data_IF_875382684813
#
_entry.id   IF_875382684813
#
_cell.length_a   1.000
_cell.length_b   1.000
_cell.length_c   1.000
_cell.angle_alpha   90.00
_cell.angle_beta   90.00
_cell.angle_gamma   90.00
#
_symmetry.space_group_name_H-M   'P 1'
#
loop_
_entity.id
_entity.type
_entity.pdbx_description
1 polymer ?
#
# COMPACT_ATOMS: atom_id res chain seq x y z
N UNK A 1 14.35 2.94 -3.98
CA UNK A 1 13.93 1.27 -4.84
C UNK A 1 13.34 1.89 -6.17
N UNK A 2 13.39 0.94 -7.07
CA UNK A 2 12.40 1.14 -8.31
C UNK A 2 11.71 -0.22 -7.83
N UNK A 3 9.92 0.23 -8.28
CA UNK A 3 9.29 -0.64 -8.30
C UNK A 3 8.02 -1.05 -9.01
N UNK A 4 8.35 -2.37 -9.62
CA UNK A 4 6.93 -2.85 -10.45
C UNK A 4 6.08 -3.42 -10.20
N UNK A 5 4.34 -2.61 -10.79
CA UNK A 5 3.38 -3.31 -10.31
C UNK A 5 3.10 -4.84 -11.33
N UNK A 6 2.74 -5.29 -9.90
CA UNK A 6 2.46 -6.62 -10.76
C UNK A 6 0.91 -6.75 -11.23
N UNK A 7 0.40 -7.43 -12.30
CA UNK A 7 -0.18 -7.53 -13.22
C UNK A 7 -1.44 -8.45 -12.72
N UNK A 8 -2.63 -8.43 -12.83
CA UNK A 8 -3.89 -9.48 -12.39
C UNK A 8 -3.45 -10.73 -13.25
N UNK A 9 -3.12 -11.75 -12.44
CA UNK A 9 -3.30 -13.08 -12.94
C UNK A 9 -1.98 -13.43 -12.53
N UNK A 10 -1.07 -12.74 -11.99
CA UNK A 10 0.31 -12.96 -11.04
C UNK A 10 0.30 -13.70 -10.08
N UNK A 11 0.41 -15.35 -9.62
CA UNK A 11 0.54 -15.95 -8.42
C UNK A 11 0.86 -14.99 -7.35
N UNK A 12 1.80 -14.16 -7.08
CA UNK A 12 2.12 -13.31 -5.97
C UNK A 12 1.07 -12.77 -5.20
N UNK A 13 0.35 -11.85 -6.13
CA UNK A 13 -0.97 -11.33 -5.89
C UNK A 13 -2.06 -11.98 -4.96
N UNK A 14 -2.01 -13.47 -5.14
CA UNK A 14 -2.91 -14.29 -4.24
C UNK A 14 -2.29 -14.61 -2.57
N UNK A 15 -0.84 -14.52 -2.61
CA UNK A 15 -0.32 -15.25 -1.43
C UNK A 15 -1.18 -14.45 -0.20
N UNK A 16 -1.06 -14.89 1.01
CA UNK A 16 -1.04 -14.24 2.14
C UNK A 16 0.15 -13.47 2.53
N UNK A 17 -0.14 -12.21 2.74
CA UNK A 17 1.05 -11.20 3.09
C UNK A 17 1.62 -11.87 4.55
N UNK A 18 2.85 -11.27 5.02
CA UNK A 18 3.55 -11.69 6.21
C UNK A 18 3.36 -10.47 7.00
N UNK A 19 3.22 -10.93 8.42
CA UNK A 19 3.21 -9.43 9.25
C UNK A 19 4.59 -8.58 9.38
N UNK A 20 4.96 -7.52 9.59
CA UNK A 20 5.96 -6.57 9.68
C UNK A 20 6.34 -6.94 11.63
N UNK A 21 7.19 -7.32 11.96
CA UNK A 21 7.44 -8.00 13.39
C UNK A 21 8.08 -6.83 13.34
N UNK A 22 9.17 -6.19 13.18
CA UNK A 22 10.32 -4.64 14.08
C UNK A 22 9.64 -3.65 12.97
N UNK A 23 8.95 -2.63 13.32
CA UNK A 23 8.24 -1.48 12.20
C UNK A 23 9.92 -0.58 12.61
N UNK A 24 11.18 -0.95 13.82
CA UNK A 24 11.63 -0.03 13.33
C UNK A 24 13.23 0.13 12.75
N UNK A 25 12.91 -1.39 11.96
CA UNK A 25 14.22 -1.86 11.30
C UNK A 25 14.21 -1.14 10.14
N UNK A 26 15.63 -0.66 9.90
CA UNK A 26 16.18 0.57 8.98
C UNK A 26 15.48 -0.01 7.81
N UNK A 27 15.33 -1.34 7.23
CA UNK A 27 15.09 -1.60 6.41
C UNK A 27 13.54 -1.76 5.68
N UNK A 28 12.80 -1.40 6.55
CA UNK A 28 11.38 -1.53 6.63
C UNK A 28 11.13 -0.12 6.74
N UNK A 29 11.86 0.78 7.61
CA UNK A 29 11.79 2.32 7.47
C UNK A 29 11.73 2.56 5.91
N UNK A 30 12.79 2.70 5.38
CA UNK A 30 13.46 2.63 3.79
C UNK A 30 12.44 2.08 2.45
N UNK A 31 12.38 1.51 3.11
CA UNK A 31 10.94 0.56 2.28
C UNK A 31 9.52 1.48 2.21
N UNK A 32 9.29 1.71 3.75
CA UNK A 32 8.46 2.39 3.44
C UNK A 32 8.29 4.00 2.93
N UNK A 33 9.37 4.28 2.61
CA UNK A 33 9.91 5.61 2.21
C UNK A 33 9.61 5.59 0.84
N UNK A 34 10.50 4.53 0.38
CA UNK A 34 10.28 4.12 -0.78
C UNK A 34 9.06 4.22 -1.92
N UNK A 35 8.44 3.47 -0.81
CA UNK A 35 6.68 3.18 -0.96
C UNK A 35 5.80 4.40 -1.38
N UNK A 36 6.15 5.30 -0.57
CA UNK A 36 5.26 6.76 -0.14
C UNK A 36 5.99 7.92 -1.66
N UNK A 37 7.27 8.01 -1.81
CA UNK A 37 7.36 7.91 -2.89
C UNK A 37 6.85 7.14 -4.50
N UNK A 38 6.94 6.35 -4.32
CA UNK A 38 6.42 5.47 -5.45
C UNK A 38 4.86 5.81 -5.24
N UNK A 39 3.89 5.71 -4.73
CA UNK A 39 2.57 6.01 -4.53
C UNK A 39 2.02 6.98 -5.08
N UNK A 40 2.67 8.14 -4.79
CA UNK A 40 2.69 10.04 -5.33
C UNK A 40 2.81 9.89 -6.77
N UNK A 41 4.19 9.34 -7.18
CA UNK A 41 4.56 9.35 -8.39
C UNK A 41 3.72 8.84 -10.00
N UNK A 42 3.15 7.07 -9.45
CA UNK A 42 2.07 6.71 -9.81
C UNK A 42 0.41 7.75 -9.97
N UNK A 43 0.25 8.53 -9.34
CA UNK A 43 -0.53 9.18 -9.06
C UNK A 43 -1.92 8.27 -8.25
N UNK A 44 -1.63 7.58 -7.24
CA UNK A 44 -2.30 6.24 -7.27
C UNK A 44 -3.47 6.63 -6.03
N UNK A 45 -4.16 5.88 -5.30
CA UNK A 45 -5.33 6.22 -4.65
C UNK A 45 -4.76 5.72 -3.47
N UNK A 46 -3.45 4.90 -3.13
CA UNK A 46 -3.05 4.08 -2.39
C UNK A 46 -2.40 2.71 -3.39
N UNK A 47 -0.99 1.75 -2.27
CA UNK A 47 -0.92 0.64 -2.24
C UNK A 47 -0.62 -0.26 -2.11
N UNK A 48 -0.69 -1.59 -1.80
CA UNK A 48 -0.39 -2.52 -0.84
C UNK A 48 0.83 -3.31 -1.61
N UNK A 49 2.00 -3.09 -0.86
CA UNK A 49 2.93 -3.47 -0.79
C UNK A 49 3.23 -4.83 -1.32
N UNK A 50 2.41 -5.99 -1.40
CA UNK A 50 2.27 -7.10 -2.48
C UNK A 50 2.06 -6.94 -3.81
N UNK A 51 1.41 -5.80 -4.28
CA UNK A 51 1.59 -5.19 -5.77
C UNK A 51 3.06 -4.72 -6.09
N UNK A 52 3.68 -4.90 -5.79
CA UNK A 52 4.80 -4.36 -6.13
C UNK A 52 6.21 -5.46 -5.50
N UNK A 53 5.69 -6.70 -5.35
CA UNK A 53 6.22 -7.81 -4.91
C UNK A 53 6.86 -8.14 -3.67
N UNK A 54 6.17 -7.27 -2.47
CA UNK A 54 7.05 -7.20 -1.11
C UNK A 54 5.49 -7.82 -0.18
N UNK A 55 6.06 -9.46 0.52
CA UNK A 55 5.16 -9.57 1.09
C UNK A 55 4.83 -9.80 2.07
N UNK A 56 4.12 -8.57 2.49
CA UNK A 56 4.33 -7.62 3.89
C UNK A 56 2.99 -7.18 3.85
N UNK A 57 2.53 -7.29 4.92
CA UNK A 57 1.37 -6.68 5.66
C UNK A 57 1.20 -5.18 5.59
N UNK A 58 1.46 -4.63 4.45
CA UNK A 58 1.32 -3.25 4.91
C UNK A 58 1.24 -2.77 3.12
N UNK A 59 -0.05 -1.42 3.48
CA UNK A 59 -0.57 -0.64 2.56
C UNK A 59 0.12 1.10 3.22
N UNK A 60 -0.25 1.77 1.78
CA UNK A 60 -0.51 3.34 1.69
C UNK A 60 -1.64 3.53 1.79
N UNK A 61 -2.62 4.36 2.21
CA UNK A 61 -3.54 5.03 1.98
C UNK A 61 -3.07 6.80 1.23
N UNK A 62 -3.51 6.73 0.29
CA UNK A 62 -2.89 8.09 -0.68
C UNK A 62 -4.23 9.00 -1.35
N UNK A 63 -5.47 9.19 -0.71
CA UNK A 63 -6.86 9.69 -1.12
C UNK A 63 -6.37 10.99 -1.33
N UNK A 64 -7.04 11.25 -2.70
CA UNK A 64 -6.39 12.76 -3.28
C UNK A 64 -7.63 12.57 -4.82
N UNK A 65 -8.33 13.77 -5.05
CA UNK A 65 -8.86 13.97 -6.23
C UNK A 65 -8.27 13.33 -7.49
N UNK A 66 -8.11 12.57 -8.58
CA UNK A 66 -7.30 12.26 -9.49
C UNK A 66 -8.42 12.40 -10.84
N UNK A 67 -8.20 12.12 -11.67
CA UNK A 67 -8.57 11.94 -13.13
C UNK A 67 -9.36 10.75 -13.25
N UNK A 68 -9.45 9.87 -12.06
CA UNK A 68 -10.26 8.46 -12.03
C UNK A 68 -11.31 8.68 -10.96
N UNK A 69 -10.89 9.42 -10.37
CA UNK A 69 -12.06 9.24 -8.87
C UNK A 69 -11.67 11.11 -8.85
N UNK A 70 -12.45 11.63 -8.97
CA UNK A 70 -12.37 13.14 -9.27
C UNK A 70 -13.24 14.11 -7.68
N UNK A 71 -14.10 13.14 -7.71
CA UNK A 71 -14.75 13.33 -6.21
C UNK A 71 -14.26 13.00 -4.73
N UNK A 72 -12.24 12.58 -4.85
CA UNK A 72 -12.26 11.86 -3.73
C UNK A 72 -12.01 12.73 -2.75
N UNK A 73 -11.84 12.16 -1.71
CA UNK A 73 -11.56 13.06 -0.21
C UNK A 73 -9.76 13.29 -0.45
N UNK A 74 -9.47 14.64 -0.23
CA UNK A 74 -8.21 14.62 0.28
C UNK A 74 -8.08 13.94 1.60
N UNK A 75 -6.91 13.41 1.68
CA UNK A 75 -5.87 12.76 3.01
C UNK A 75 -4.82 12.67 3.04
N UNK A 76 -4.09 13.16 4.20
CA UNK A 76 -2.43 12.55 4.34
C UNK A 76 -2.42 11.17 4.14
N UNK A 77 -1.00 10.98 3.23
CA UNK A 77 -0.75 9.59 2.94
C UNK A 77 -0.51 8.93 4.33
N UNK A 78 -0.89 7.60 4.29
CA UNK A 78 -1.34 6.89 5.47
C UNK A 78 -0.52 5.63 5.31
N UNK A 79 0.75 5.13 6.24
CA UNK A 79 1.23 4.23 5.88
C UNK A 79 0.30 3.27 7.28
N UNK A 80 -0.09 1.95 6.89
CA UNK A 80 -1.18 1.00 7.54
C UNK A 80 -0.16 -0.55 7.32
N UNK A 81 0.02 -0.77 8.61
CA UNK A 81 1.10 -2.02 9.02
C UNK A 81 0.54 -2.97 9.72
N UNK A 82 0.54 -3.91 9.28
CA UNK A 82 -0.19 -5.21 10.13
C UNK A 82 -1.99 -5.14 10.38
N UNK A 83 -3.03 -4.09 9.44
CA UNK A 83 -3.89 -4.25 9.58
C UNK A 83 -5.11 -5.26 9.93
N UNK A 84 -5.82 -5.49 10.90
CA UNK A 84 -7.06 -5.97 11.11
C UNK A 84 -8.60 -5.59 10.92
N UNK A 85 -9.09 -5.98 9.97
CA UNK A 85 -10.76 -5.69 10.15
C UNK A 85 -11.24 -6.07 10.84
N UNK A 86 -11.73 -5.34 11.94
CA UNK A 86 -12.29 -5.87 13.65
C UNK A 86 -13.56 -5.82 13.21
N UNK A 87 -13.95 -4.88 11.94
CA UNK A 87 -15.94 -4.70 12.47
C UNK A 87 -16.08 -4.52 10.44
N UNK A 88 -17.51 -4.57 10.12
CA UNK A 88 -17.96 -3.98 9.12
C UNK A 88 -19.52 -3.47 9.07
N UNK A 89 -20.19 -2.63 8.13
CA UNK A 89 -21.47 -2.33 8.06
C UNK A 89 -22.11 -3.45 7.36
N UNK A 90 -23.48 -3.32 7.10
CA UNK A 90 -24.62 -4.43 6.83
C UNK A 90 -24.65 -3.49 5.21
N UNK A 91 -24.49 -1.85 5.05
CA UNK A 91 -24.60 -0.89 4.34
C UNK A 91 -23.52 -0.95 3.09
#
# INVERSE_FOLDING_TARGET
MSFTLLQLGHPRLRLKAKPIVDVSDPVIQTMIDDLLVFVEDVGGMGIAAPQVDLPLQLFIMASKPNARYPSAPVMPQTVVINPEIISLSDS
#
